data_IF_988027281567
#
_entry.id   IF_988027281567
#
_cell.length_a   1.000
_cell.length_b   1.000
_cell.length_c   1.000
_cell.angle_alpha   90.00
_cell.angle_beta   90.00
_cell.angle_gamma   90.00
#
_symmetry.space_group_name_H-M   'P 1'
#
loop_
_entity.id
_entity.type
_entity.pdbx_description
1 polymer ?
#
# COMPACT_ATOMS: atom_id res chain seq x y z
N UNK A 1 -50.48 16.87 -33.87
CA UNK A 1 -50.01 15.44 -32.67
C UNK A 1 -48.83 15.88 -32.21
N UNK A 2 -49.00 16.78 -30.77
CA UNK A 2 -48.13 17.19 -29.88
C UNK A 2 -47.18 15.79 -29.34
N UNK A 3 -45.97 16.28 -29.04
CA UNK A 3 -44.70 17.52 -28.45
C UNK A 3 -43.41 17.06 -28.12
N UNK A 4 -42.96 18.29 -27.15
CA UNK A 4 -41.97 17.52 -26.42
C UNK A 4 -40.02 17.70 -27.37
N UNK A 5 -39.99 18.51 -27.39
CA UNK A 5 -38.47 18.60 -26.80
C UNK A 5 -38.19 20.13 -25.77
N UNK A 6 -38.48 19.93 -24.17
CA UNK A 6 -38.74 21.05 -23.48
C UNK A 6 -37.70 21.57 -23.04
N UNK A 7 -37.36 23.10 -22.85
CA UNK A 7 -35.91 24.18 -22.17
C UNK A 7 -34.89 23.57 -22.56
N UNK A 8 -34.22 24.04 -23.72
CA UNK A 8 -33.14 24.79 -23.67
C UNK A 8 -33.16 26.31 -23.06
N UNK A 9 -32.98 26.27 -21.14
CA UNK A 9 -33.01 27.47 -20.94
C UNK A 9 -32.01 28.23 -21.69
N UNK A 10 -32.70 29.47 -22.09
CA UNK A 10 -31.71 30.88 -22.17
C UNK A 10 -30.75 31.29 -21.59
N UNK A 11 -29.77 31.64 -21.72
CA UNK A 11 -28.59 32.29 -21.13
C UNK A 11 -29.01 33.32 -20.44
N UNK A 12 -29.35 33.84 -19.29
CA UNK A 12 -29.51 34.55 -18.42
C UNK A 12 -28.61 35.62 -19.00
N UNK A 13 -29.19 36.80 -18.21
CA UNK A 13 -27.89 37.88 -18.89
C UNK A 13 -26.60 38.00 -18.40
N UNK A 14 -26.02 38.29 -19.22
CA UNK A 14 -24.26 38.55 -19.32
C UNK A 14 -24.51 39.97 -18.34
N UNK A 15 -24.45 39.85 -16.58
CA UNK A 15 -24.09 40.85 -15.65
C UNK A 15 -22.88 40.57 -15.96
N UNK A 16 -21.98 41.77 -15.50
CA UNK A 16 -20.65 41.76 -15.88
C UNK A 16 -20.06 41.20 -14.66
N UNK A 17 -19.42 39.30 -14.98
CA UNK A 17 -19.27 38.39 -13.87
C UNK A 17 -17.61 39.07 -13.40
N UNK A 18 -17.83 39.39 -11.99
CA UNK A 18 -16.55 39.91 -11.31
C UNK A 18 -16.48 38.55 -10.93
N UNK A 19 -14.68 38.22 -10.86
CA UNK A 19 -13.82 36.94 -10.58
C UNK A 19 -14.35 36.60 -9.06
N UNK A 20 -14.87 38.20 -7.81
CA UNK A 20 -14.77 37.47 -6.65
C UNK A 20 -16.93 37.40 -6.62
N UNK A 21 -17.29 37.85 -7.45
CA UNK A 21 -18.49 36.99 -7.70
C UNK A 21 -19.45 35.57 -8.45
N UNK A 22 -18.20 35.32 -9.14
CA UNK A 22 -17.95 34.07 -9.64
C UNK A 22 -17.63 32.81 -8.81
N UNK A 23 -16.36 33.30 -7.63
CA UNK A 23 -15.68 32.56 -6.72
C UNK A 23 -16.85 31.92 -5.67
N UNK A 24 -17.34 33.38 -5.48
CA UNK A 24 -18.88 32.47 -4.26
C UNK A 24 -19.81 31.53 -4.83
N UNK A 25 -20.47 32.16 -6.57
CA UNK A 25 -20.90 31.19 -7.26
C UNK A 25 -20.35 29.79 -7.13
N UNK A 26 -19.35 29.72 -7.24
CA UNK A 26 -18.63 28.26 -7.56
C UNK A 26 -18.96 27.66 -5.68
N UNK A 27 -18.62 28.20 -5.08
CA UNK A 27 -18.74 28.15 -3.67
C UNK A 27 -19.94 27.62 -3.12
N UNK A 28 -20.86 28.26 -3.40
CA UNK A 28 -22.46 27.84 -3.28
C UNK A 28 -22.81 26.92 -3.63
N UNK A 29 -22.55 26.55 -5.16
CA UNK A 29 -22.81 25.67 -6.12
C UNK A 29 -22.37 24.28 -5.20
N UNK A 30 -20.71 24.35 -5.05
CA UNK A 30 -20.27 23.00 -4.47
C UNK A 30 -20.72 22.99 -3.53
N UNK A 31 -21.89 23.57 -2.16
CA UNK A 31 -22.34 22.91 -0.74
C UNK A 31 -23.63 22.66 -1.27
N UNK A 32 -24.58 23.07 -2.78
CA UNK A 32 -25.35 22.53 -3.42
C UNK A 32 -25.16 21.15 -3.44
N UNK A 33 -24.69 20.74 -4.02
CA UNK A 33 -23.72 19.42 -4.35
C UNK A 33 -23.47 18.46 -3.22
N UNK A 34 -23.12 18.69 -2.63
CA UNK A 34 -22.76 18.48 -1.15
C UNK A 34 -24.23 17.95 -0.08
N UNK A 35 -24.73 18.81 -0.11
CA UNK A 35 -26.31 18.62 0.50
C UNK A 35 -27.29 17.53 -0.46
N UNK A 36 -26.71 17.40 -1.79
CA UNK A 36 -27.55 16.63 -2.69
C UNK A 36 -27.37 15.54 -2.73
N UNK A 37 -25.68 14.63 -1.86
CA UNK A 37 -25.43 13.64 -2.00
C UNK A 37 -24.57 13.14 -2.85
N UNK A 38 -24.12 13.96 -3.92
CA UNK A 38 -23.50 13.47 -5.21
C UNK A 38 -21.96 13.60 -4.92
N UNK A 39 -21.34 12.95 -5.67
CA UNK A 39 -19.89 13.01 -5.35
C UNK A 39 -19.47 14.03 -6.63
N UNK A 40 -18.93 15.44 -5.79
CA UNK A 40 -19.04 16.63 -6.36
C UNK A 40 -17.52 16.37 -7.60
N UNK A 41 -18.29 16.56 -8.90
CA UNK A 41 -17.03 16.50 -9.70
C UNK A 41 -16.78 17.88 -10.67
N UNK A 42 -15.72 17.91 -10.92
CA UNK A 42 -15.69 19.82 -11.88
C UNK A 42 -16.69 19.85 -12.90
N UNK A 43 -16.45 18.93 -13.67
CA UNK A 43 -17.48 18.83 -14.24
C UNK A 43 -19.05 19.31 -13.92
N UNK A 44 -19.77 18.13 -12.74
CA UNK A 44 -20.97 18.75 -12.06
C UNK A 44 -21.04 20.24 -11.61
N UNK A 45 -19.97 20.87 -11.16
CA UNK A 45 -19.87 22.13 -10.87
C UNK A 45 -19.96 23.34 -11.76
N UNK A 46 -19.36 23.01 -13.03
CA UNK A 46 -19.40 23.44 -14.28
C UNK A 46 -20.57 23.73 -15.01
N UNK A 47 -21.26 22.71 -14.87
CA UNK A 47 -22.58 23.07 -15.04
C UNK A 47 -23.64 23.71 -14.45
N UNK A 48 -23.38 23.02 -13.08
CA UNK A 48 -24.50 23.97 -12.20
C UNK A 48 -24.33 25.64 -12.27
N UNK A 49 -22.85 26.18 -12.64
CA UNK A 49 -22.50 27.65 -12.70
C UNK A 49 -22.87 28.15 -14.02
N UNK A 50 -22.82 27.34 -15.00
CA UNK A 50 -22.46 27.55 -16.20
C UNK A 50 -21.86 28.74 -16.66
N UNK A 51 -20.19 27.29 -16.36
CA UNK A 51 -18.92 28.06 -16.80
C UNK A 51 -18.32 26.66 -17.72
N UNK A 52 -17.14 26.64 -17.83
CA UNK A 52 -16.50 25.90 -18.74
C UNK A 52 -15.51 25.08 -17.65
N UNK A 53 -15.31 24.05 -17.61
CA UNK A 53 -14.11 23.06 -16.99
C UNK A 53 -13.11 23.52 -16.79
N UNK A 54 -12.60 23.78 -17.79
CA UNK A 54 -11.58 24.54 -17.88
C UNK A 54 -11.30 26.04 -17.40
N UNK A 55 -11.92 26.66 -17.46
CA UNK A 55 -11.86 28.22 -16.05
C UNK A 55 -11.94 27.91 -14.93
N UNK A 56 -12.54 26.23 -14.17
CA UNK A 56 -12.14 26.56 -13.07
C UNK A 56 -10.48 25.85 -12.82
N UNK A 57 -10.42 24.92 -13.76
CA UNK A 57 -8.91 24.70 -13.27
C UNK A 57 -7.84 25.66 -13.43
N UNK A 58 -8.04 26.61 -14.70
CA UNK A 58 -7.33 27.67 -14.53
C UNK A 58 -7.38 28.64 -14.19
N UNK A 59 -8.57 28.93 -13.79
CA UNK A 59 -8.84 30.29 -12.81
C UNK A 59 -9.27 30.50 -11.48
N UNK A 60 -9.72 29.30 -11.05
CA UNK A 60 -9.35 29.05 -9.72
C UNK A 60 -9.20 27.56 -8.86
N UNK A 61 -8.12 27.80 -9.07
CA UNK A 61 -7.09 26.32 -9.12
C UNK A 61 -7.38 26.05 -7.59
N UNK A 62 -7.91 26.81 -5.92
CA UNK A 62 -8.32 26.42 -5.00
C UNK A 62 -9.44 25.89 -4.75
N UNK A 63 -10.73 25.80 -5.49
CA UNK A 63 -11.77 25.08 -5.95
C UNK A 63 -11.69 24.17 -6.30
N UNK A 64 -10.78 24.36 -7.41
CA UNK A 64 -10.51 22.66 -8.00
C UNK A 64 -9.96 21.61 -7.19
N UNK A 65 -8.94 22.30 -6.34
CA UNK A 65 -8.48 21.17 -5.09
C UNK A 65 -9.49 20.49 -4.36
N UNK A 66 -9.96 21.66 -3.85
CA UNK A 66 -11.77 21.04 -2.84
C UNK A 66 -12.68 20.59 -3.36
N UNK A 67 -12.55 20.33 -4.75
CA UNK A 67 -13.84 19.31 -5.43
C UNK A 67 -12.86 17.98 -5.46
N UNK A 68 -11.33 17.90 -6.09
CA UNK A 68 -11.06 17.04 -6.12
C UNK A 68 -10.95 15.92 -4.54
N UNK A 69 -10.74 16.94 -3.43
CA UNK A 69 -10.46 16.17 -2.15
C UNK A 69 -12.04 15.73 -2.03
N UNK A 70 -12.75 16.90 -1.90
CA UNK A 70 -14.27 15.49 -1.81
C UNK A 70 -14.82 14.53 -2.81
N UNK A 71 -13.91 14.60 -4.26
CA UNK A 71 -14.51 13.78 -5.23
C UNK A 71 -13.45 12.35 -4.80
N UNK A 72 -12.68 12.40 -3.92
CA UNK A 72 -11.72 11.61 -3.38
C UNK A 72 -10.50 10.94 -4.51
N UNK A 73 -10.53 12.20 -5.20
CA UNK A 73 -9.36 12.24 -6.53
C UNK A 73 -8.52 12.90 -6.03
N UNK A 74 -7.85 12.51 -4.75
CA UNK A 74 -6.96 13.20 -4.34
C UNK A 74 -5.28 12.78 -5.28
N UNK A 75 -4.82 13.68 -6.22
CA UNK A 75 -3.78 13.05 -7.15
C UNK A 75 -2.22 12.77 -6.29
N UNK A 76 -2.34 13.37 -5.02
CA UNK A 76 -1.27 13.47 -3.86
C UNK A 76 -1.03 12.03 -2.75
N UNK A 77 -2.70 12.15 -2.05
CA UNK A 77 -2.71 11.64 -0.85
C UNK A 77 -2.83 9.90 -1.69
N UNK A 78 -2.92 9.36 -2.74
CA UNK A 78 -3.25 8.05 -2.45
C UNK A 78 -1.55 7.38 -3.42
N UNK A 79 -0.63 7.97 -3.87
CA UNK A 79 0.39 7.86 -4.17
C UNK A 79 1.27 8.07 -3.45
N UNK A 80 1.53 8.44 -2.21
CA UNK A 80 2.26 9.10 -1.28
C UNK A 80 1.94 7.91 -0.37
N UNK A 81 0.74 7.44 -0.11
CA UNK A 81 0.43 6.26 0.91
C UNK A 81 1.10 4.87 -0.01
N UNK A 82 0.88 4.66 -1.12
CA UNK A 82 1.29 3.87 -1.69
C UNK A 82 2.69 3.70 -1.57
N UNK A 83 3.60 4.65 -2.17
CA UNK A 83 4.91 4.78 -2.12
C UNK A 83 5.47 4.75 -0.70
N UNK A 84 4.98 5.24 0.44
CA UNK A 84 5.18 4.99 1.70
C UNK A 84 4.85 3.00 2.27
N UNK A 85 3.67 2.71 2.01
CA UNK A 85 3.53 1.27 1.89
C UNK A 85 4.72 0.60 1.12
N UNK A 86 5.09 1.16 0.16
CA UNK A 86 5.92 -0.18 -0.19
C UNK A 86 7.34 0.14 0.33
N UNK A 87 7.78 1.26 0.75
CA UNK A 87 9.04 1.47 1.37
C UNK A 87 8.70 0.70 2.49
N UNK A 88 7.73 0.75 2.93
CA UNK A 88 7.79 0.22 4.36
C UNK A 88 8.03 -1.73 4.35
N UNK A 89 7.50 -1.97 3.16
CA UNK A 89 7.25 -3.33 2.68
C UNK A 89 9.10 -3.59 1.83
N UNK A 90 9.41 -3.23 0.70
CA UNK A 90 11.34 -3.12 0.91
C UNK A 90 11.80 -3.39 2.07
N UNK A 91 11.62 -2.35 3.26
CA UNK A 91 12.67 -2.23 4.19
C UNK A 91 12.48 -4.05 4.78
N UNK A 92 11.30 -3.91 5.59
CA UNK A 92 10.89 -5.70 6.05
C UNK A 92 11.41 -6.53 5.32
N UNK A 93 11.84 -6.70 3.55
CA UNK A 93 11.78 -7.53 3.03
C UNK A 93 13.57 -7.87 3.29
N UNK A 94 14.12 -6.38 3.32
CA UNK A 94 15.47 -6.21 3.58
C UNK A 94 15.81 -7.35 5.03
N UNK A 95 15.19 -6.86 5.80
CA UNK A 95 15.51 -7.49 7.18
C UNK A 95 15.40 -8.83 7.26
N UNK A 96 14.10 -9.34 6.91
CA UNK A 96 14.06 -10.58 7.05
C UNK A 96 14.86 -11.68 5.68
N UNK A 97 15.92 -11.23 5.00
CA UNK A 97 16.74 -11.77 3.85
C UNK A 97 18.16 -11.27 5.05
N UNK A 98 18.03 -10.08 5.52
CA UNK A 98 19.52 -10.77 5.98
C UNK A 98 19.19 -11.70 6.98
N UNK A 99 18.42 -11.88 7.83
CA UNK A 99 17.92 -12.68 8.75
C UNK A 99 17.96 -14.05 8.51
N UNK A 100 17.47 -14.38 7.14
CA UNK A 100 17.25 -16.08 6.56
C UNK A 100 18.84 -16.13 6.18
N UNK A 101 19.86 -15.32 5.34
CA UNK A 101 21.41 -15.50 5.21
C UNK A 101 21.92 -15.85 6.47
N UNK A 102 21.90 -14.92 8.11
CA UNK A 102 22.49 -15.31 8.86
C UNK A 102 22.15 -16.94 9.99
N UNK A 103 20.83 -16.68 9.84
CA UNK A 103 20.29 -18.01 10.31
C UNK A 103 20.93 -19.59 9.11
N UNK A 104 20.73 -19.66 8.02
CA UNK A 104 21.42 -20.53 7.46
C UNK A 104 22.75 -20.47 7.40
N UNK A 105 23.83 -19.21 7.74
CA UNK A 105 25.07 -19.64 7.85
C UNK A 105 25.41 -20.41 9.30
N UNK A 106 24.68 -19.62 10.51
CA UNK A 106 24.47 -20.35 11.58
C UNK A 106 24.31 -21.85 11.71
N UNK A 107 22.97 -22.31 10.45
CA UNK A 107 22.68 -24.18 10.56
C UNK A 107 23.87 -24.51 9.75
N UNK A 108 24.55 -24.34 8.43
CA UNK A 108 25.82 -24.59 7.86
C UNK A 108 26.73 -24.94 9.14
N UNK A 109 27.41 -23.86 9.68
CA UNK A 109 27.95 -23.94 10.78
C UNK A 109 27.96 -25.00 11.88
N UNK A 110 26.95 -25.05 12.70
CA UNK A 110 26.12 -26.37 13.52
C UNK A 110 25.97 -27.81 12.60
N UNK A 111 25.72 -27.65 11.37
CA UNK A 111 26.00 -29.18 10.54
C UNK A 111 27.01 -29.34 10.79
N UNK A 112 28.52 -28.84 10.23
CA UNK A 112 29.72 -29.23 9.65
C UNK A 112 29.99 -29.95 11.79
N UNK A 113 30.09 -28.43 12.51
CA UNK A 113 30.28 -29.22 13.55
C UNK A 113 29.31 -30.26 14.35
N UNK A 114 28.64 -30.65 14.13
CA UNK A 114 27.80 -32.00 14.51
C UNK A 114 28.30 -33.21 13.31
N UNK A 115 28.72 -33.18 12.19
CA UNK A 115 29.33 -34.18 11.42
C UNK A 115 30.39 -34.64 12.15
N UNK A 116 31.41 -33.39 12.13
CA UNK A 116 32.63 -33.16 12.77
C UNK A 116 32.31 -34.27 14.09
N UNK A 117 31.43 -33.76 15.07
CA UNK A 117 31.49 -35.19 16.44
C UNK A 117 31.23 -36.42 15.62
N UNK A 118 29.84 -36.70 15.09
CA UNK A 118 29.53 -37.64 14.82
C UNK A 118 30.78 -38.64 14.04
N UNK A 119 31.41 -38.34 13.44
CA UNK A 119 32.88 -39.13 13.24
C UNK A 119 33.83 -39.19 14.26
N UNK A 120 34.02 -38.46 15.07
CA UNK A 120 34.60 -38.46 16.41
C UNK A 120 33.89 -39.88 17.29
N UNK A 121 32.72 -39.72 17.56
CA UNK A 121 32.10 -40.40 18.09
C UNK A 121 31.90 -41.85 17.37
N UNK A 122 31.66 -42.01 16.17
CA UNK A 122 32.40 -43.50 15.46
C UNK A 122 33.88 -43.75 15.77
N UNK A 123 34.66 -42.92 15.97
CA UNK A 123 35.82 -43.21 15.88
C UNK A 123 35.87 -43.89 17.25
N UNK A 124 35.64 -43.03 18.40
CA UNK A 124 35.42 -43.62 19.73
C UNK A 124 35.11 -45.19 19.97
N UNK A 125 33.65 -45.58 19.30
CA UNK A 125 32.63 -46.50 19.15
C UNK A 125 33.60 -47.54 18.97
N UNK A 126 34.20 -47.19 17.67
CA UNK A 126 35.33 -48.42 17.03
C UNK A 126 36.15 -48.66 17.99
N UNK A 127 37.17 -48.16 18.54
CA UNK A 127 38.53 -48.37 19.28
C UNK A 127 37.74 -49.04 20.75
N UNK A 128 36.82 -48.41 21.08
CA UNK A 128 36.40 -48.97 22.32
C UNK A 128 35.78 -50.10 22.34
N UNK A 129 35.03 -50.67 21.17
CA UNK A 129 34.82 -51.96 21.04
C UNK A 129 35.80 -53.17 20.88
N UNK A 130 36.80 -52.14 20.09
CA UNK A 130 37.96 -53.24 19.87
C UNK A 130 38.62 -53.68 21.10
N UNK A 131 38.63 -52.69 21.90
CA UNK A 131 39.69 -53.13 23.36
C UNK A 131 38.82 -53.81 24.49
N UNK A 132 37.53 -53.82 24.56
CA UNK A 132 36.85 -54.41 25.30
C UNK A 132 36.73 -56.43 25.64
N UNK A 133 37.70 -56.89 25.95
CA UNK A 133 37.79 -58.14 25.69
C UNK A 133 37.24 -59.06 27.44
N UNK A 134 35.78 -59.22 27.14
CA UNK A 134 34.98 -59.53 28.46
C UNK A 134 35.87 -61.10 28.64
N UNK A 135 36.61 -61.02 30.08
CA UNK A 135 36.58 -61.91 31.37
C UNK A 135 35.52 -62.58 31.44
N UNK A 136 34.85 -64.09 30.81
CA UNK A 136 34.16 -64.49 31.67
C UNK A 136 34.63 -65.72 32.52
N UNK A 137 34.72 -65.23 33.76
CA UNK A 137 35.45 -66.30 34.82
C UNK A 137 34.84 -67.51 34.72
N UNK A 138 35.21 -68.73 34.35
CA UNK A 138 35.25 -69.79 34.26
C UNK A 138 34.52 -70.21 35.22
N UNK A 139 33.50 -71.06 35.32
CA UNK A 139 32.94 -71.34 36.35
C UNK A 139 33.92 -72.66 36.57
N UNK A 140 33.90 -73.16 38.31
CA UNK A 140 34.68 -74.01 39.22
C UNK A 140 33.90 -75.30 38.62
N UNK A 141 35.02 -76.65 38.09
CA UNK A 141 34.36 -77.53 38.04
C UNK A 141 34.89 -78.66 39.21
N UNK A 142 33.56 -79.24 39.69
CA UNK A 142 33.79 -79.95 41.03
C UNK A 142 33.94 -81.41 40.52
#
# INVERSE_FOLDING_TARGET
>A
MKARWDRRQAPEEVRGRNRDTTTADLWEALARLQRAEAVPTITALAVEVGVTPALIHNRYPDVAKEVRRLSGREPGASEDSLKAALKREQETARDLRAENLDLRKQLQAMASVNEALRQEVRILHATGHAKVVSFVPGAPTR
#
